data_IF_645446601230
#
_entry.id   IF_645446601230
#
_cell.length_a   1.000
_cell.length_b   1.000
_cell.length_c   1.000
_cell.angle_alpha   90.00
_cell.angle_beta   90.00
_cell.angle_gamma   90.00
#
_symmetry.space_group_name_H-M   'P 1'
#
loop_
_entity.id
_entity.type
_entity.pdbx_description
1 polymer ?
#
# COMPACT_ATOMS: atom_id res chain seq x y z
N UNK A 1 -10.34 3.98 26.82
CA UNK A 1 -10.71 5.59 26.40
C UNK A 1 -11.99 4.96 25.88
N UNK A 2 -13.31 6.02 25.96
CA UNK A 2 -14.85 5.76 25.08
C UNK A 2 -14.43 6.07 23.54
N UNK A 3 -14.90 6.01 23.31
CA UNK A 3 -15.34 6.55 21.43
C UNK A 3 -16.54 8.23 21.81
N UNK A 4 -16.19 8.76 21.11
CA UNK A 4 -16.34 10.24 21.15
C UNK A 4 -18.31 9.66 20.40
N UNK A 5 -18.99 10.31 20.82
CA UNK A 5 -20.66 10.14 20.13
C UNK A 5 -20.76 11.14 18.76
N UNK A 6 -21.90 10.78 18.41
CA UNK A 6 -21.92 11.87 17.37
C UNK A 6 -22.39 13.48 17.86
N UNK A 7 -23.10 13.12 18.81
CA UNK A 7 -22.80 14.41 19.29
C UNK A 7 -21.93 15.10 20.18
N UNK A 8 -20.61 14.78 20.26
CA UNK A 8 -19.59 15.18 20.22
C UNK A 8 -18.90 15.93 19.46
N UNK A 9 -18.91 14.95 17.98
CA UNK A 9 -18.54 15.45 17.05
C UNK A 9 -19.32 16.77 16.33
N UNK A 10 -20.51 16.84 16.59
CA UNK A 10 -21.10 17.82 16.15
C UNK A 10 -20.92 19.09 17.00
N UNK A 11 -20.75 19.11 18.06
CA UNK A 11 -20.15 20.03 18.85
C UNK A 11 -19.29 20.48 18.49
N UNK A 12 -18.01 19.53 18.34
CA UNK A 12 -16.92 20.18 18.22
C UNK A 12 -16.78 20.86 16.53
N UNK A 13 -17.69 20.23 15.94
CA UNK A 13 -17.56 20.90 14.16
C UNK A 13 -18.14 22.51 14.46
N UNK A 14 -19.48 22.53 15.47
CA UNK A 14 -19.94 23.89 15.53
C UNK A 14 -18.45 25.00 16.04
N UNK A 15 -17.96 24.22 16.95
CA UNK A 15 -16.63 25.27 17.88
C UNK A 15 -15.70 25.29 16.80
N UNK A 16 -15.39 24.70 15.69
CA UNK A 16 -14.67 25.33 14.71
C UNK A 16 -15.36 26.17 13.76
N UNK A 17 -16.52 26.06 13.72
CA UNK A 17 -17.39 27.30 12.67
C UNK A 17 -17.06 28.69 13.43
N UNK A 18 -17.45 28.23 14.48
CA UNK A 18 -17.94 29.68 15.27
C UNK A 18 -16.50 30.45 16.00
N UNK A 19 -15.09 29.42 15.84
CA UNK A 19 -13.67 30.21 16.96
C UNK A 19 -13.08 29.61 15.46
N UNK A 20 -13.11 29.91 14.29
CA UNK A 20 -11.71 29.96 12.94
C UNK A 20 -10.42 30.03 13.36
N UNK A 21 -9.65 29.00 13.09
CA UNK A 21 -8.31 29.06 13.37
C UNK A 21 -7.44 30.43 13.23
N UNK A 22 -7.10 31.58 14.17
CA UNK A 22 -6.62 32.43 13.87
C UNK A 22 -5.24 32.04 13.38
N UNK A 23 -4.47 33.35 12.46
CA UNK A 23 -3.58 33.00 11.72
C UNK A 23 -1.75 32.84 12.97
N UNK A 24 -2.50 33.35 14.26
CA UNK A 24 -1.41 33.06 15.19
C UNK A 24 -1.35 31.85 15.42
N UNK A 25 -2.43 31.05 15.67
CA UNK A 25 -2.52 29.46 16.27
C UNK A 25 -2.14 28.85 15.26
N UNK A 26 -1.87 29.06 13.90
CA UNK A 26 -1.19 28.09 12.70
C UNK A 26 0.16 28.53 13.00
N UNK A 27 0.73 27.50 13.80
CA UNK A 27 2.33 27.19 13.50
C UNK A 27 3.08 26.64 12.37
N UNK A 28 3.41 27.22 11.89
CA UNK A 28 3.84 26.91 10.46
C UNK A 28 5.01 25.56 11.37
N UNK A 29 4.86 24.58 10.70
CA UNK A 29 6.17 22.94 11.26
C UNK A 29 6.75 23.13 10.01
N UNK A 30 8.41 23.22 10.67
CA UNK A 30 9.66 22.33 9.41
C UNK A 30 9.27 21.44 9.87
N UNK A 31 8.71 20.18 9.20
CA UNK A 31 9.30 18.74 9.44
C UNK A 31 10.65 18.60 9.56
N UNK A 32 10.94 18.20 10.42
CA UNK A 32 12.55 18.25 10.90
C UNK A 32 12.59 16.89 10.34
N UNK A 33 13.96 16.38 9.72
CA UNK A 33 14.21 15.34 9.26
C UNK A 33 14.38 14.81 10.55
N UNK A 34 13.61 12.99 10.62
CA UNK A 34 13.63 12.30 11.49
C UNK A 34 12.36 11.79 12.06
N UNK A 35 10.86 12.85 11.47
CA UNK A 35 9.37 12.17 11.85
C UNK A 35 9.42 10.89 11.04
N UNK A 36 8.87 10.03 11.72
CA UNK A 36 8.22 8.94 11.42
C UNK A 36 7.38 9.49 10.26
N UNK A 37 7.40 8.69 9.00
CA UNK A 37 6.08 8.81 7.81
C UNK A 37 4.98 8.23 8.91
N UNK A 38 3.65 8.99 8.55
CA UNK A 38 2.44 8.76 9.17
C UNK A 38 2.84 6.54 8.72
N UNK A 39 2.32 5.64 9.13
CA UNK A 39 1.78 5.10 8.67
C UNK A 39 0.46 4.84 8.06
N UNK A 40 0.33 4.70 6.45
CA UNK A 40 -1.22 4.92 5.76
C UNK A 40 -1.57 3.63 6.80
N UNK A 41 -2.86 3.95 7.49
CA UNK A 41 -3.95 3.08 7.91
C UNK A 41 -4.01 1.87 6.63
N UNK A 42 -3.61 0.56 6.89
CA UNK A 42 -3.04 -0.75 6.02
C UNK A 42 -4.87 -0.47 4.93
N UNK A 43 -5.10 0.24 3.86
CA UNK A 43 -5.80 -0.09 2.77
C UNK A 43 -6.49 -1.44 2.81
N UNK A 44 -7.37 -1.97 2.67
CA UNK A 44 -7.62 -3.43 2.45
C UNK A 44 -6.99 -4.13 1.21
N UNK A 45 -6.13 -4.25 1.31
CA UNK A 45 -5.07 -4.96 0.51
C UNK A 45 -5.81 -6.17 0.36
N UNK A 46 -5.88 -6.30 -0.59
CA UNK A 46 -6.59 -8.20 -0.77
C UNK A 46 -6.31 -9.50 0.02
N UNK A 47 -7.11 -10.43 0.39
CA UNK A 47 -6.85 -11.10 1.07
C UNK A 47 -5.66 -12.48 1.43
N UNK A 48 -4.90 -11.66 0.35
CA UNK A 48 -3.49 -12.46 -0.37
C UNK A 48 -3.01 -12.12 1.35
N UNK A 49 -2.43 -13.62 1.78
CA UNK A 49 -1.27 -13.56 2.72
C UNK A 49 0.11 -13.19 1.85
N UNK A 50 0.98 -12.47 2.21
CA UNK A 50 2.62 -11.98 1.69
C UNK A 50 3.54 -13.59 1.67
N UNK A 51 4.10 -13.96 0.69
CA UNK A 51 5.45 -14.73 0.62
C UNK A 51 6.20 -14.50 -0.13
N UNK A 52 7.50 -14.75 0.50
CA UNK A 52 8.69 -14.60 0.57
C UNK A 52 9.48 -15.57 -0.44
N UNK A 53 10.31 -15.10 -1.32
CA UNK A 53 10.41 -15.76 -2.56
C UNK A 53 11.74 -15.58 -2.37
N UNK A 54 12.67 -16.05 -3.02
CA UNK A 54 14.39 -16.24 -2.92
C UNK A 54 14.68 -16.83 -4.42
N UNK A 55 14.94 -15.25 -5.23
CA UNK A 55 16.11 -15.55 -6.38
C UNK A 55 17.28 -15.48 -6.87
N UNK A 56 18.23 -16.02 -7.56
CA UNK A 56 19.73 -15.75 -7.80
C UNK A 56 19.43 -14.15 -8.36
N UNK A 57 20.81 -13.46 -7.67
CA UNK A 57 20.69 -11.99 -8.03
C UNK A 57 20.40 -11.58 -9.97
N UNK A 58 21.04 -12.43 -10.52
CA UNK A 58 21.05 -12.11 -12.01
C UNK A 58 19.35 -11.93 -12.43
N UNK A 59 18.73 -13.46 -12.15
CA UNK A 59 17.18 -13.67 -12.66
C UNK A 59 16.44 -12.05 -11.35
N UNK A 60 16.57 -12.07 -10.38
CA UNK A 60 15.78 -10.68 -9.70
C UNK A 60 16.32 -9.22 -10.05
N UNK A 61 17.49 -8.89 -10.68
CA UNK A 61 17.76 -8.02 -11.02
C UNK A 61 16.97 -7.50 -12.72
N UNK A 62 17.09 -8.95 -13.37
CA UNK A 62 15.86 -8.94 -14.77
C UNK A 62 14.28 -8.48 -14.45
N UNK A 63 14.17 -9.48 -13.33
CA UNK A 63 12.68 -9.27 -12.71
C UNK A 63 12.24 -7.68 -12.46
N UNK A 64 13.39 -7.15 -11.50
CA UNK A 64 12.87 -5.84 -11.67
C UNK A 64 13.17 -4.88 -13.02
N UNK A 65 14.13 -5.13 -13.43
CA UNK A 65 14.10 -4.18 -15.04
C UNK A 65 12.79 -4.30 -15.75
N UNK A 66 12.29 -5.48 -16.39
CA UNK A 66 10.93 -5.82 -16.32
C UNK A 66 9.86 -5.32 -16.30
N UNK A 67 9.54 -5.24 -14.70
CA UNK A 67 8.73 -4.64 -13.47
C UNK A 67 8.50 -3.25 -13.80
N UNK A 68 9.70 -2.29 -13.81
CA UNK A 68 9.75 -1.21 -14.47
C UNK A 68 9.63 -0.62 -15.77
N UNK A 69 10.18 -1.26 -16.71
CA UNK A 69 9.97 -1.01 -18.24
C UNK A 69 8.43 -0.80 -18.30
N UNK A 70 7.79 -1.67 -17.87
CA UNK A 70 6.40 -2.41 -17.98
C UNK A 70 5.08 -1.75 -17.02
N UNK A 71 5.67 -0.19 -16.08
CA UNK A 71 4.91 -0.22 -15.03
C UNK A 71 4.13 -1.06 -14.03
N UNK A 72 4.61 -2.04 -14.30
CA UNK A 72 3.91 -3.53 -13.51
C UNK A 72 4.59 -3.91 -12.09
N UNK A 73 4.05 -3.80 -10.99
CA UNK A 73 4.44 -4.13 -9.62
C UNK A 73 5.12 -5.60 -9.69
N UNK A 74 6.23 -5.63 -9.14
CA UNK A 74 7.28 -7.45 -9.19
C UNK A 74 5.80 -8.55 -8.84
N UNK A 75 5.10 -8.19 -7.97
CA UNK A 75 3.76 -9.50 -7.22
C UNK A 75 3.07 -9.54 -8.65
N UNK A 76 2.54 -8.53 -9.55
CA UNK A 76 1.88 -9.01 -10.60
C UNK A 76 2.76 -9.67 -11.43
N UNK A 77 4.17 -9.56 -12.15
CA UNK A 77 4.77 -10.55 -12.85
C UNK A 77 4.99 -11.67 -12.09
N UNK A 78 5.33 -12.28 -11.36
CA UNK A 78 5.50 -13.23 -10.73
C UNK A 78 3.73 -14.45 -10.32
N UNK A 79 2.67 -13.72 -10.31
CA UNK A 79 1.95 -13.95 -10.80
C UNK A 79 1.00 -14.63 -11.78
N UNK A 80 1.57 -13.85 -12.73
CA UNK A 80 1.18 -13.99 -14.22
C UNK A 80 1.89 -15.11 -14.34
N UNK A 81 3.24 -15.11 -14.79
CA UNK A 81 4.22 -15.96 -15.03
C UNK A 81 3.72 -17.49 -14.28
N UNK A 82 3.62 -17.56 -13.05
CA UNK A 82 3.26 -18.71 -12.52
C UNK A 82 2.01 -19.56 -12.71
N UNK A 83 0.99 -18.69 -12.77
CA UNK A 83 -0.01 -18.86 -13.78
C UNK A 83 -0.31 -19.22 -15.18
N UNK A 84 1.03 -18.54 -15.83
CA UNK A 84 1.35 -19.21 -17.19
C UNK A 84 2.11 -20.40 -17.11
N UNK A 85 2.98 -20.40 -16.10
CA UNK A 85 3.60 -21.91 -16.30
C UNK A 85 3.02 -23.14 -15.55
N UNK A 86 1.68 -23.13 -14.85
CA UNK A 86 0.73 -23.83 -14.55
C UNK A 86 -0.53 -24.26 -15.49
N UNK A 87 -0.52 -23.36 -16.12
CA UNK A 87 -1.99 -23.75 -17.62
C UNK A 87 -0.68 -24.48 -18.69
N UNK A 88 0.19 -23.71 -19.33
CA UNK A 88 0.89 -24.54 -20.20
C UNK A 88 1.56 -26.31 -19.32
N UNK A 89 1.75 -26.39 -18.09
CA UNK A 89 2.04 -27.94 -17.55
C UNK A 89 0.74 -28.31 -17.74
N UNK A 90 -0.74 -28.28 -17.65
CA UNK A 90 -2.48 -28.75 -17.38
C UNK A 90 -2.60 -28.81 -18.62
N UNK A 91 -2.20 -28.26 -19.66
CA UNK A 91 -2.23 -28.62 -21.09
C UNK A 91 -1.52 -29.13 -21.23
N UNK A 92 -0.04 -29.24 -21.21
CA UNK A 92 1.04 -29.96 -22.26
C UNK A 92 0.49 -31.71 -21.36
N UNK A 93 -0.10 -32.00 -20.16
CA UNK A 93 -0.11 -33.15 -19.17
C UNK A 93 -0.99 -33.85 -19.96
N UNK A 94 -2.38 -33.18 -21.13
CA UNK A 94 -3.22 -33.62 -21.49
C UNK A 94 -2.75 -34.75 -22.79
N UNK A 95 -1.46 -34.75 -23.55
CA UNK A 95 -0.65 -35.85 -24.15
C UNK A 95 -0.08 -36.98 -23.75
N UNK A 96 -0.14 -37.52 -22.99
CA UNK A 96 0.74 -38.27 -22.18
C UNK A 96 0.21 -39.83 -21.55
#
# INVERSE_FOLDING_TARGET
MGRLSDEDYAEMSKDYADNPLREHEVISVEPRPGLQRGHPAKGEGGESKPMSLRFPDALRSELLAYADDNAVAVGEVVRQAVGEYLDRRANGSSQG
#
